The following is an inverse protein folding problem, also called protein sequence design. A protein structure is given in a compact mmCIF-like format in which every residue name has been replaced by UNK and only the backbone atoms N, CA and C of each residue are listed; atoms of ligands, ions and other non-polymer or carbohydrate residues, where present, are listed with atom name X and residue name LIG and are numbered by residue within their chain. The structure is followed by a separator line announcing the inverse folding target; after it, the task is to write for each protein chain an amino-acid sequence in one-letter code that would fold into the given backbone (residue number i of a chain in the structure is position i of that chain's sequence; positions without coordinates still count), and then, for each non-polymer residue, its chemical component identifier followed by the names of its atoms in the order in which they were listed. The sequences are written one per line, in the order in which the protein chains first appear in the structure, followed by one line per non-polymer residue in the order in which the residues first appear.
data_IF_045489943947
#
_entry.id   IF_045489943947
#
_cell.length_a   1.000
_cell.length_b   1.000
_cell.length_c   1.000
_cell.angle_alpha   90.00
_cell.angle_beta   90.00
_cell.angle_gamma   90.00
#
_symmetry.space_group_name_H-M   'P 1'
#
loop_
_entity.id
_entity.type
_entity.pdbx_description
1 polymer ?
#
# COMPACT_ATOMS: atom_id res chain seq x y z
N UNK A 1 5.33 -2.93 4.96
CA UNK A 1 6.52 -2.91 4.51
C UNK A 1 7.19 -0.79 4.56
N UNK A 2 5.69 -0.48 4.33
CA UNK A 2 6.63 0.99 4.73
C UNK A 2 6.69 1.92 5.48
N UNK A 3 5.47 1.60 6.48
CA UNK A 3 5.59 1.93 8.20
C UNK A 3 6.04 1.06 9.46
N UNK A 4 7.03 -0.19 8.36
CA UNK A 4 7.76 -0.66 9.26
C UNK A 4 9.28 0.36 9.00
N UNK A 5 9.85 0.37 7.50
CA UNK A 5 10.88 1.58 7.29
C UNK A 5 10.95 2.42 8.49
N UNK A 6 9.45 2.86 8.51
CA UNK A 6 9.17 4.52 9.09
C UNK A 6 9.16 4.24 10.66
N UNK A 7 9.48 2.92 11.20
CA UNK A 7 9.49 3.12 12.67
C UNK A 7 10.93 3.11 12.68
N UNK A 8 11.43 2.53 11.67
CA UNK A 8 13.14 1.91 11.78
C UNK A 8 14.03 3.46 11.96
N UNK A 9 13.44 4.64 10.68
CA UNK A 9 14.26 5.52 11.06
C UNK A 9 13.39 6.40 12.48
N UNK A 10 12.25 6.12 12.67
CA UNK A 10 11.51 7.37 13.81
C UNK A 10 11.50 6.11 14.56
N UNK A 11 12.23 5.23 15.53
CA UNK A 11 11.78 4.63 16.98
C UNK A 11 11.10 5.06 17.90
N UNK A 12 10.99 6.34 18.14
CA UNK A 12 10.39 7.06 19.63
C UNK A 12 9.14 7.47 19.32
N UNK A 13 8.57 7.09 17.74
CA UNK A 13 7.11 7.48 17.47
C UNK A 13 6.42 6.50 17.63
N UNK A 14 5.40 6.60 18.64
CA UNK A 14 4.77 5.89 19.17
C UNK A 14 3.42 5.70 17.91
N UNK A 15 3.06 6.65 17.46
CA UNK A 15 1.74 6.61 16.21
C UNK A 15 2.10 7.18 15.39
N UNK A 16 2.78 6.27 13.95
CA UNK A 16 3.00 6.69 12.63
C UNK A 16 1.89 7.46 11.90
N UNK A 17 2.45 8.81 11.69
CA UNK A 17 1.60 9.89 10.59
C UNK A 17 2.44 9.56 9.84
N UNK A 18 1.57 9.64 7.75
CA UNK A 18 2.31 9.66 6.76
C UNK A 18 1.40 10.39 6.17
N UNK A 19 1.55 11.07 5.26
CA UNK A 19 0.62 11.75 3.85
C UNK A 19 0.83 10.57 2.64
N UNK A 20 -0.69 10.45 2.00
CA UNK A 20 -0.79 9.43 0.90
C UNK A 20 -0.01 9.67 0.06
N UNK A 21 0.55 10.67 -0.25
CA UNK A 21 1.59 10.97 -1.07
C UNK A 21 2.67 10.28 -0.84
N UNK A 22 3.25 10.39 0.02
CA UNK A 22 4.45 9.57 0.36
C UNK A 22 4.61 8.68 0.34
N UNK A 23 3.44 7.67 0.61
CA UNK A 23 3.04 6.19 0.74
C UNK A 23 3.25 6.39 -1.28
N UNK A 24 2.45 6.86 -1.45
CA UNK A 24 2.46 6.75 -2.88
C UNK A 24 3.61 6.21 -4.49
N UNK A 25 4.35 8.00 -3.45
CA UNK A 25 5.91 8.04 -3.90
C UNK A 25 6.80 6.70 -3.64
N UNK A 26 7.04 6.03 -2.08
CA UNK A 26 7.53 4.90 -2.08
C UNK A 26 6.85 3.67 -2.76
N UNK A 27 5.66 3.29 -3.77
CA UNK A 27 5.39 2.26 -4.08
C UNK A 27 5.71 3.06 -5.43
N UNK A 28 6.03 3.92 -5.80
CA UNK A 28 6.88 4.25 -6.97
C UNK A 28 8.25 3.99 -7.20
N UNK A 29 8.66 4.02 -6.20
CA UNK A 29 10.54 3.63 -5.70
C UNK A 29 10.32 2.20 -6.04
N UNK A 30 9.31 1.50 -5.98
CA UNK A 30 9.83 -0.27 -6.26
C UNK A 30 9.93 -0.83 -7.18
N UNK A 31 11.23 -0.86 -7.88
CA UNK A 31 11.22 -1.51 -9.13
C UNK A 31 10.27 -2.30 -9.95
N UNK A 32 9.97 -3.28 -9.20
CA UNK A 32 9.03 -3.84 -9.72
C UNK A 32 7.76 -4.22 -8.95
N UNK A 33 6.73 -4.14 -8.93
CA UNK A 33 5.29 -4.45 -7.92
C UNK A 33 4.32 -5.12 -8.76
N UNK A 34 3.77 -6.17 -8.42
CA UNK A 34 2.50 -5.91 -8.97
C UNK A 34 1.94 -6.98 -7.98
N UNK A 35 0.70 -7.22 -8.29
CA UNK A 35 -0.30 -8.01 -7.47
C UNK A 35 -1.71 -9.41 -7.76
N UNK A 36 -1.63 -10.31 -7.59
CA UNK A 36 -1.78 -11.54 -8.46
C UNK A 36 -3.22 -11.52 -6.78
N UNK A 37 -4.39 -11.37 -7.80
CA UNK A 37 -5.83 -11.19 -7.21
C UNK A 37 -6.18 -12.37 -7.50
N UNK A 38 -6.94 -13.31 -6.42
CA UNK A 38 -7.44 -14.76 -7.26
C UNK A 38 -8.86 -14.17 -7.73
N UNK A 39 -9.14 -14.27 -8.77
CA UNK A 39 -10.55 -14.42 -9.25
C UNK A 39 -11.33 -15.92 -9.16
N UNK A 40 -12.62 -15.91 -8.18
CA UNK A 40 -13.63 -16.83 -8.33
C UNK A 40 -13.80 -17.10 -9.62
N UNK A 41 -14.59 -16.19 -10.69
CA UNK A 41 -15.23 -16.06 -11.61
C UNK A 41 -14.38 -16.95 -12.69
N UNK A 42 -13.16 -16.27 -12.99
CA UNK A 42 -11.97 -17.01 -13.55
C UNK A 42 -11.23 -18.27 -13.40
N UNK A 43 -11.47 -18.47 -11.90
CA UNK A 43 -11.02 -19.70 -11.25
C UNK A 43 -9.03 -19.19 -11.34
N UNK A 44 -8.67 -18.11 -11.79
CA UNK A 44 -7.56 -17.75 -12.05
C UNK A 44 -7.22 -16.48 -10.88
N UNK A 45 -5.34 -16.45 -10.94
CA UNK A 45 -4.88 -14.65 -10.59
C UNK A 45 -4.84 -14.15 -11.88
N UNK A 46 -5.70 -12.30 -11.55
CA UNK A 46 -5.39 -11.63 -12.02
C UNK A 46 -4.08 -10.93 -11.95
N UNK A 47 -3.32 -10.58 -12.42
CA UNK A 47 -2.30 -9.62 -12.26
C UNK A 47 -2.52 -8.17 -12.39
N UNK A 48 -2.37 -7.22 -11.33
CA UNK A 48 -2.48 -5.81 -10.97
C UNK A 48 -1.40 -5.13 -11.05
N UNK A 49 -1.36 -4.34 -11.67
CA UNK A 49 -0.02 -2.91 -11.73
C UNK A 49 0.03 -2.34 -10.42
N UNK A 50 1.30 -1.05 -10.45
CA UNK A 50 1.21 -0.49 -9.49
C UNK A 50 0.42 0.74 -8.89
N UNK A 51 -0.39 1.08 -10.10
CA UNK A 51 -1.26 1.77 -9.84
C UNK A 51 -2.41 1.44 -9.38
N UNK A 52 -3.34 0.21 -9.41
CA UNK A 52 -4.35 -0.88 -8.63
C UNK A 52 -3.91 -0.90 -7.21
N UNK A 53 -2.52 -1.01 -7.11
CA UNK A 53 -1.97 -1.03 -5.73
C UNK A 53 -2.24 -0.34 -4.79
N UNK A 54 -1.87 1.47 -5.39
CA UNK A 54 -1.98 2.71 -5.06
C UNK A 54 -3.73 3.00 -4.82
N UNK A 55 -4.01 2.51 -5.27
CA UNK A 55 -5.86 2.32 -5.43
C UNK A 55 -6.89 2.13 -4.57
N UNK A 56 -6.13 0.96 -4.13
CA UNK A 56 -6.81 -0.33 -3.19
C UNK A 56 -5.64 0.44 -1.61
N UNK A 57 -4.60 0.97 -2.05
CA UNK A 57 -4.35 1.61 -0.21
C UNK A 57 -4.76 2.34 0.14
N UNK A 58 -5.33 3.58 -1.01
CA UNK A 58 -5.87 4.73 -0.41
C UNK A 58 -7.01 4.72 -0.35
N UNK A 59 -7.57 3.63 -0.66
CA UNK A 59 -8.98 3.32 -0.05
C UNK A 59 -9.16 2.45 1.04
N UNK A 60 -8.09 1.60 1.45
CA UNK A 60 -8.13 1.07 2.73
C UNK A 60 -7.64 1.99 3.70
N UNK A 61 -7.15 2.92 3.96
CA UNK A 61 -6.41 3.98 4.30
C UNK A 61 -8.02 4.95 5.01
N UNK A 62 -8.37 5.04 3.61
CA UNK A 62 -9.77 6.19 3.51
C UNK A 62 -10.42 5.54 4.63
N UNK A 63 -10.81 3.85 4.32
CA UNK A 63 -11.87 3.31 5.74
C UNK A 63 -11.53 3.28 6.91
N UNK A 64 -9.97 3.45 7.13
CA UNK A 64 -9.52 3.20 8.47
C UNK A 64 -9.54 4.83 8.95
N UNK A 65 -9.47 5.79 8.30
CA UNK A 65 -9.54 6.85 9.04
C UNK A 65 -11.06 7.87 9.01
N UNK A 66 -12.09 6.99 8.60
CA UNK A 66 -13.13 7.21 8.69
C UNK A 66 -14.41 6.20 10.11
N UNK A 67 -13.34 5.29 10.52
CA UNK A 67 -13.89 4.71 11.64
C UNK A 67 -13.04 5.07 13.05
#
# INVERSE_FOLDING_TARGET
MYEYRLKDINPYVKNITYDVRDLHNYIDHLEECCALVFSQELKAYIPHDKEWIKAKVYNHLRKIANE
#
